data_IF_471087919119
#
_entry.id   IF_471087919119
#
_cell.length_a   1.000
_cell.length_b   1.000
_cell.length_c   1.000
_cell.angle_alpha   90.00
_cell.angle_beta   90.00
_cell.angle_gamma   90.00
#
_symmetry.space_group_name_H-M   'P 1'
#
loop_
_entity.id
_entity.type
_entity.pdbx_description
1 polymer ?
#
# COMPACT_ATOMS: atom_id res chain seq x y z
N UNK A 1 6.21 32.35 -6.93
CA UNK A 1 6.88 31.31 -6.51
C UNK A 1 6.32 30.28 -6.06
N UNK A 2 5.50 28.84 -6.69
CA UNK A 2 4.29 28.39 -6.18
C UNK A 2 5.14 27.52 -5.45
N UNK A 3 4.24 26.79 -4.23
CA UNK A 3 4.69 25.98 -2.93
C UNK A 3 5.51 24.75 -3.54
N UNK A 4 7.04 24.69 -2.79
CA UNK A 4 7.21 23.57 -3.25
C UNK A 4 7.08 21.98 -2.52
N UNK A 5 6.82 20.97 -2.87
CA UNK A 5 6.29 19.93 -2.38
C UNK A 5 7.39 19.19 -2.29
N UNK A 6 7.78 17.94 -1.10
CA UNK A 6 8.89 17.19 -1.13
C UNK A 6 7.92 15.96 -1.50
N UNK A 7 8.26 14.88 -2.12
CA UNK A 7 7.67 13.44 -2.36
C UNK A 7 8.77 12.51 -2.38
N UNK A 8 8.04 11.26 -1.74
CA UNK A 8 8.42 10.34 -1.33
C UNK A 8 7.71 9.16 -2.88
N UNK A 9 8.98 8.50 -3.18
CA UNK A 9 8.39 7.34 -4.51
C UNK A 9 8.90 6.24 -3.36
N UNK A 10 8.25 5.24 -3.16
CA UNK A 10 8.54 3.65 -2.63
C UNK A 10 9.17 2.87 -3.32
N UNK A 11 10.54 2.37 -3.87
CA UNK A 11 10.79 1.45 -4.61
C UNK A 11 11.37 0.56 -3.86
N UNK A 12 10.57 -0.70 -3.04
CA UNK A 12 10.33 -1.40 -2.08
C UNK A 12 9.78 -2.72 -2.97
N UNK A 13 10.46 -3.98 -2.37
CA UNK A 13 10.05 -5.43 -3.22
C UNK A 13 8.78 -5.63 -2.32
N UNK A 14 7.09 -5.97 -2.56
CA UNK A 14 6.04 -6.27 -1.47
C UNK A 14 6.86 -7.10 -0.65
N UNK A 15 5.70 -7.79 0.31
CA UNK A 15 5.82 -8.82 1.21
C UNK A 15 4.82 -9.92 0.58
N UNK A 16 5.32 -11.04 -0.06
CA UNK A 16 4.83 -11.73 -0.51
C UNK A 16 3.55 -12.85 -0.19
N UNK A 17 1.87 -12.78 0.04
CA UNK A 17 1.17 -13.57 0.38
C UNK A 17 1.32 -13.25 2.13
N UNK A 18 1.57 -12.08 2.91
CA UNK A 18 1.64 -12.06 4.13
C UNK A 18 1.55 -10.72 4.08
N UNK A 19 -0.67 -10.81 4.33
CA UNK A 19 -0.63 -9.22 5.14
C UNK A 19 -0.27 -8.61 5.95
N UNK A 20 0.11 -8.96 6.97
CA UNK A 20 0.62 -8.45 8.14
C UNK A 20 1.47 -8.02 8.19
N UNK A 21 2.62 -8.79 7.23
CA UNK A 21 4.35 -8.36 6.85
C UNK A 21 4.02 -7.23 6.17
N UNK A 22 3.10 -7.27 4.87
CA UNK A 22 3.08 -6.24 4.19
C UNK A 22 2.21 -4.80 4.61
N UNK A 23 1.33 -4.88 5.84
CA UNK A 23 0.85 -3.90 6.03
C UNK A 23 1.88 -3.10 7.42
N UNK A 24 2.78 -4.22 7.83
CA UNK A 24 3.92 -3.32 8.64
C UNK A 24 4.55 -3.02 8.08
N UNK A 25 5.35 -3.19 6.90
CA UNK A 25 5.95 -2.47 6.12
C UNK A 25 5.75 -1.34 4.86
N UNK A 26 4.63 -0.93 5.08
CA UNK A 26 3.73 0.03 4.47
C UNK A 26 3.37 1.13 6.08
N UNK A 27 3.89 0.86 6.80
CA UNK A 27 3.37 1.88 7.86
C UNK A 27 5.21 2.26 8.20
N UNK A 28 5.79 1.24 8.27
CA UNK A 28 7.29 1.65 8.59
C UNK A 28 7.98 3.13 6.96
N UNK A 29 7.63 2.69 5.50
CA UNK A 29 7.82 3.32 4.49
C UNK A 29 7.00 4.61 5.14
N UNK A 30 5.65 4.40 5.26
CA UNK A 30 5.38 5.55 5.60
C UNK A 30 6.05 6.65 6.44
N UNK A 31 6.56 6.33 7.71
CA UNK A 31 7.19 6.84 8.99
C UNK A 31 8.40 7.50 8.02
N UNK A 32 8.71 6.67 7.81
CA UNK A 32 10.25 7.19 6.87
C UNK A 32 10.10 8.50 6.01
N UNK A 33 9.15 8.03 5.26
CA UNK A 33 8.97 9.02 4.11
C UNK A 33 8.80 10.53 4.89
N UNK A 34 8.00 10.15 6.37
CA UNK A 34 7.61 11.50 6.61
C UNK A 34 8.99 12.21 7.58
N UNK A 35 9.77 11.01 8.30
CA UNK A 35 10.88 11.46 8.90
C UNK A 35 11.97 12.31 7.98
N UNK A 36 11.84 11.66 6.77
CA UNK A 36 12.79 12.82 5.57
C UNK A 36 12.12 13.66 4.97
N UNK A 37 10.99 14.35 5.50
CA UNK A 37 10.41 15.96 5.07
C UNK A 37 8.99 15.41 4.05
N UNK A 38 8.81 14.14 3.57
CA UNK A 38 8.17 14.29 2.89
C UNK A 38 6.49 14.64 2.94
N UNK A 39 5.66 15.14 2.29
CA UNK A 39 4.46 15.63 2.30
C UNK A 39 3.31 14.40 1.42
N UNK A 40 3.74 13.73 0.18
CA UNK A 40 2.88 13.27 -0.45
C UNK A 40 4.43 11.57 -0.32
N UNK A 41 3.79 10.46 -0.19
CA UNK A 41 4.01 9.00 -0.88
C UNK A 41 3.27 8.56 -1.70
N UNK A 42 4.03 7.74 -2.79
CA UNK A 42 3.75 7.05 -3.52
C UNK A 42 3.97 5.49 -3.44
N UNK A 43 3.43 4.60 -3.58
CA UNK A 43 3.65 2.92 -3.90
C UNK A 43 3.27 2.62 -5.39
N UNK A 44 4.26 1.54 -5.47
CA UNK A 44 3.99 0.79 -6.53
C UNK A 44 1.94 -0.01 -6.88
N UNK A 45 1.48 -0.24 -7.92
CA UNK A 45 0.49 -0.76 -8.04
C UNK A 45 0.56 -2.08 -7.10
N UNK A 46 -0.25 -2.26 -6.66
CA UNK A 46 -1.13 -3.64 -5.94
C UNK A 46 0.38 -4.07 -4.82
N UNK A 47 0.98 -2.91 -4.59
CA UNK A 47 2.21 -3.33 -3.32
C UNK A 47 1.22 -4.35 -2.24
N UNK A 48 0.09 -4.14 -1.90
CA UNK A 48 -0.33 -5.29 -0.99
C UNK A 48 -1.36 -5.83 -1.51
N UNK A 49 -1.30 -7.42 -1.66
CA UNK A 49 0.07 -8.34 -0.98
C UNK A 49 0.74 -8.51 -1.88
N UNK A 50 1.06 -8.01 -3.11
CA UNK A 50 2.29 -7.77 -4.27
C UNK A 50 1.46 -8.37 -5.21
N UNK A 51 2.13 -7.79 -6.43
CA UNK A 51 1.34 -8.10 -7.90
C UNK A 51 1.28 -9.62 -8.32
N UNK A 52 -0.06 -10.01 -8.96
CA UNK A 52 -0.23 -11.32 -8.99
C UNK A 52 0.44 -11.92 -10.57
N UNK A 53 1.37 -12.17 -11.05
CA UNK A 53 2.25 -11.88 -11.39
C UNK A 53 1.99 -13.41 -12.72
N UNK A 54 1.52 -14.63 -11.72
CA UNK A 54 0.76 -15.85 -12.53
C UNK A 54 -0.44 -15.72 -12.97
N UNK A 55 -1.42 -14.40 -13.07
CA UNK A 55 -1.94 -14.05 -14.34
C UNK A 55 -1.86 -14.09 -15.70
N UNK A 56 -0.30 -13.73 -16.13
CA UNK A 56 0.08 -14.26 -17.75
C UNK A 56 0.75 -15.41 -18.07
N UNK A 57 0.85 -16.55 -17.03
CA UNK A 57 0.88 -17.78 -17.06
C UNK A 57 0.27 -18.76 -17.04
N UNK A 58 -0.42 -18.34 -15.99
CA UNK A 58 -1.63 -19.73 -15.55
C UNK A 58 -2.99 -18.45 -14.83
N UNK A 59 -3.81 -17.93 -15.27
CA UNK A 59 -4.66 -17.28 -15.17
C UNK A 59 -5.71 -18.42 -13.88
N UNK A 60 -5.85 -19.09 -14.26
CA UNK A 60 -6.74 -20.58 -13.84
C UNK A 60 -6.50 -20.77 -12.72
N UNK A 61 -5.04 -20.41 -12.18
CA UNK A 61 -4.36 -21.13 -11.48
C UNK A 61 -4.61 -21.11 -9.52
N UNK A 62 -5.51 -22.14 -9.03
CA UNK A 62 -6.68 -22.39 -8.02
C UNK A 62 -5.60 -22.05 -7.06
N UNK A 63 -4.65 -22.53 -6.52
CA UNK A 63 -3.91 -22.42 -5.52
C UNK A 63 -3.06 -20.69 -4.79
N UNK A 64 -2.58 -20.60 -6.08
CA UNK A 64 -2.48 -19.14 -6.56
C UNK A 64 -3.64 -17.79 -6.34
N UNK A 65 -4.29 -18.49 -7.14
CA UNK A 65 -5.55 -17.40 -6.54
C UNK A 65 -6.17 -17.28 -5.23
N UNK A 66 -6.42 -18.75 -4.72
CA UNK A 66 -6.96 -18.84 -2.96
C UNK A 66 -6.01 -17.88 -2.03
N UNK A 67 -4.34 -18.19 -2.16
CA UNK A 67 -3.38 -17.65 -1.26
C UNK A 67 -3.73 -16.10 -1.43
N UNK A 68 -3.96 -15.55 -2.32
CA UNK A 68 -3.44 -14.32 -3.12
C UNK A 68 -4.99 -13.65 -2.92
N UNK A 69 -6.19 -14.28 -2.33
CA UNK A 69 -7.56 -13.30 -1.80
C UNK A 69 -7.53 -13.73 -0.14
N UNK A 70 -6.61 -14.57 0.07
CA UNK A 70 -6.94 -14.29 1.31
C UNK A 70 -5.89 -13.60 2.02
N UNK A 71 -4.83 -13.09 1.23
CA UNK A 71 -3.93 -12.14 1.91
C UNK A 71 -4.49 -10.51 0.92
N UNK A 72 -5.13 -10.47 0.31
CA UNK A 72 -5.89 -8.99 -0.18
C UNK A 72 -6.32 -8.20 1.36
N UNK A 73 -6.11 -7.02 0.94
CA UNK A 73 -6.38 -6.12 2.03
C UNK A 73 -7.78 -5.98 1.84
N UNK A 74 -8.61 -5.69 2.86
CA UNK A 74 -9.69 -5.17 2.62
C UNK A 74 -10.30 -4.36 3.29
N UNK A 75 -11.10 -3.02 3.04
CA UNK A 75 -11.31 -1.33 3.21
C UNK A 75 -11.77 -1.63 4.21
N UNK A 76 -11.96 -2.25 5.15
CA UNK A 76 -12.44 -2.00 6.58
C UNK A 76 -11.87 -2.97 7.63
N UNK A 77 -10.81 -3.66 6.89
CA UNK A 77 -10.31 -4.49 7.71
C UNK A 77 -9.21 -4.10 9.16
N UNK A 78 -8.72 -4.83 9.96
CA UNK A 78 -8.01 -4.28 11.05
C UNK A 78 -7.19 -3.55 10.42
N UNK A 79 -6.07 -4.16 9.05
CA UNK A 79 -5.12 -3.69 8.78
C UNK A 79 -5.10 -2.36 7.88
N UNK A 80 -5.97 -2.01 6.91
CA UNK A 80 -6.71 -0.92 6.74
C UNK A 80 -6.37 0.32 7.65
N UNK A 81 -7.50 0.29 8.53
CA UNK A 81 -7.48 0.92 9.76
C UNK A 81 -6.29 1.11 10.33
N UNK A 82 -5.20 0.19 10.52
CA UNK A 82 -3.67 0.52 10.98
C UNK A 82 -3.20 1.54 10.61
N UNK A 83 -3.35 1.35 8.69
CA UNK A 83 -2.42 2.19 8.57
C UNK A 83 -2.82 3.79 8.21
N UNK A 84 -4.25 3.88 8.17
CA UNK A 84 -4.84 4.76 8.66
C UNK A 84 -4.50 5.89 9.79
N UNK A 85 -4.40 4.83 10.53
CA UNK A 85 -3.84 5.23 11.95
C UNK A 85 -2.37 5.56 12.02
N UNK A 86 -1.53 5.09 11.10
CA UNK A 86 -0.24 5.45 10.89
C UNK A 86 -0.09 7.15 10.20
N UNK A 87 -0.93 7.00 8.88
CA UNK A 87 -1.15 7.89 8.16
C UNK A 87 -1.94 9.19 8.78
N UNK A 88 -2.26 9.67 10.23
CA UNK A 88 -3.00 10.08 10.99
C UNK A 88 -2.34 10.73 11.79
N UNK A 89 -1.17 9.85 12.14
CA UNK A 89 0.32 9.93 13.25
C UNK A 89 1.50 10.68 11.94
N UNK A 90 1.31 10.09 11.24
CA UNK A 90 2.87 10.65 10.86
C UNK A 90 1.77 11.49 9.47
N UNK A 91 1.44 12.84 9.22
CA UNK A 91 0.12 13.37 8.22
C UNK A 91 0.83 13.74 7.50
N UNK A 92 0.83 12.55 6.37
CA UNK A 92 1.63 12.46 4.49
C UNK A 92 0.58 11.77 3.90
N UNK A 93 0.38 12.60 2.71
CA UNK A 93 -0.92 12.04 1.70
C UNK A 93 -0.05 10.64 1.01
N UNK A 94 -0.94 9.83 1.49
CA UNK A 94 -0.94 8.33 -0.06
C UNK A 94 -1.37 8.69 -0.72
N UNK A 95 -0.86 7.96 -1.36
CA UNK A 95 -1.46 8.12 -3.50
C UNK A 95 -2.15 6.85 -3.15
N UNK A 96 -3.81 6.82 -3.39
CA UNK A 96 -4.98 5.92 -3.27
C UNK A 96 -4.85 4.69 -4.13
N UNK A 97 -4.20 4.41 -5.13
CA UNK A 97 -3.94 3.69 -6.30
C UNK A 97 -2.74 2.41 -5.27
N UNK A 98 -2.67 2.05 -4.16
CA UNK A 98 -1.63 1.60 -3.90
C UNK A 98 -2.35 0.25 -3.40
N UNK A 99 -3.49 0.57 -2.78
CA UNK A 99 -4.29 -0.73 -1.88
C UNK A 99 -5.10 -0.74 -2.51
N UNK A 100 -5.35 -2.15 -3.04
CA UNK A 100 -6.70 -2.90 -3.32
C UNK A 100 -7.65 -2.98 -3.80
N UNK A 101 -8.41 -1.92 -2.74
CA UNK A 101 -9.40 -1.95 -2.06
C UNK A 101 -10.04 -0.36 -2.72
N UNK A 102 -11.03 -1.04 -4.05
CA UNK A 102 -11.67 0.47 -4.53
C UNK A 102 -11.29 1.83 -4.35
N UNK A 103 -11.48 2.40 -5.41
CA UNK A 103 -11.09 3.80 -5.94
C UNK A 103 -11.99 4.93 -5.07
N UNK A 104 -11.87 5.68 -4.26
CA UNK A 104 -12.08 6.82 -3.65
C UNK A 104 -11.52 8.12 -3.30
N UNK A 105 -11.19 8.89 -4.04
CA UNK A 105 -10.25 10.26 -3.35
C UNK A 105 -10.21 10.40 -2.15
N UNK A 106 -9.56 10.14 -0.85
CA UNK A 106 -9.43 10.63 -0.21
C UNK A 106 -9.46 12.12 0.18
N UNK A 107 -10.29 12.96 -0.09
CA UNK A 107 -10.06 14.11 0.27
C UNK A 107 -10.20 14.29 1.92
N UNK A 108 -8.90 14.68 2.56
CA UNK A 108 -7.92 14.99 3.10
C UNK A 108 -8.35 16.44 3.30
#
# INVERSE_FOLDING_TARGET
>A
MGAKVKVAVVNAEPVWYDLQGAVKKVNALIKEAYEKGAELVAFSEVFVPGYAHWIWTNAADLENNIKYHKNSLSYDSPEFLSIIETIKAYPIQPMSNVLSGGTQSLKI
#
